data_IF_904378497299
#
_entry.id   IF_904378497299
#
_cell.length_a   1.000
_cell.length_b   1.000
_cell.length_c   1.000
_cell.angle_alpha   90.00
_cell.angle_beta   90.00
_cell.angle_gamma   90.00
#
_symmetry.space_group_name_H-M   'P 1'
#
loop_
_entity.id
_entity.type
_entity.pdbx_description
1 polymer ?
#
# COMPACT_ATOMS: atom_id res chain seq x y z
N UNK A 1 -26.64 16.73 1.12
CA UNK A 1 -25.55 17.20 0.18
C UNK A 1 -26.35 17.29 -1.04
N UNK A 2 -26.06 18.47 -1.86
CA UNK A 2 -25.99 19.16 -2.99
C UNK A 2 -25.97 18.63 -4.05
N UNK A 3 -26.81 18.62 -4.91
CA UNK A 3 -26.21 17.33 -6.33
C UNK A 3 -27.05 18.42 -7.74
N UNK A 4 -25.39 18.27 -8.90
CA UNK A 4 -25.85 18.84 -9.84
C UNK A 4 -24.98 17.65 -10.93
N UNK A 5 -26.15 18.21 -11.96
CA UNK A 5 -25.56 17.36 -12.99
C UNK A 5 -24.51 18.09 -14.52
N UNK A 6 -23.47 17.43 -14.16
CA UNK A 6 -22.34 17.61 -15.21
C UNK A 6 -22.87 17.01 -16.42
N UNK A 7 -23.06 15.76 -17.23
CA UNK A 7 -23.02 15.26 -17.90
C UNK A 7 -21.69 15.38 -18.83
N UNK A 8 -20.13 15.26 -18.25
CA UNK A 8 -19.02 15.84 -19.52
C UNK A 8 -18.00 14.45 -19.22
N UNK A 9 -17.31 14.81 -19.69
CA UNK A 9 -15.91 13.88 -20.17
C UNK A 9 -14.72 14.76 -18.93
N UNK A 10 -13.91 14.26 -17.85
CA UNK A 10 -13.29 14.52 -17.46
C UNK A 10 -11.99 13.76 -17.31
N UNK A 11 -10.67 14.21 -17.64
CA UNK A 11 -9.84 13.42 -17.64
C UNK A 11 -9.46 13.31 -16.06
N UNK A 12 -8.87 11.56 -16.12
CA UNK A 12 -7.96 11.49 -14.60
C UNK A 12 -6.96 10.90 -14.76
N UNK A 13 -5.71 11.57 -13.99
CA UNK A 13 -4.10 10.95 -14.13
C UNK A 13 -3.79 10.18 -13.15
N UNK A 14 -2.91 9.31 -13.07
CA UNK A 14 -2.15 8.96 -12.40
C UNK A 14 -0.48 8.65 -12.22
N UNK A 15 0.33 8.63 -11.22
CA UNK A 15 1.22 9.05 -11.08
C UNK A 15 2.70 7.77 -12.26
N UNK A 16 1.53 6.73 -12.89
CA UNK A 16 2.31 6.62 -13.89
C UNK A 16 1.84 6.55 -15.61
N UNK A 17 1.00 7.87 -15.53
CA UNK A 17 0.57 8.69 -17.17
C UNK A 17 -0.48 8.07 -17.66
N UNK A 18 -1.21 7.23 -16.64
CA UNK A 18 -2.23 6.28 -17.81
C UNK A 18 -3.35 7.60 -17.57
N UNK A 19 -4.10 8.16 -18.57
CA UNK A 19 -5.03 8.91 -19.00
C UNK A 19 -6.23 8.24 -18.37
N UNK A 20 -6.90 8.76 -17.83
CA UNK A 20 -8.15 7.80 -17.93
C UNK A 20 -9.67 9.05 -18.32
N UNK A 21 -10.10 8.92 -19.32
CA UNK A 21 -10.72 9.91 -19.91
C UNK A 21 -12.34 8.83 -19.58
N UNK A 22 -13.07 9.41 -18.34
CA UNK A 22 -14.44 9.43 -18.04
C UNK A 22 -15.65 10.08 -18.21
N UNK A 23 -16.60 9.23 -18.23
CA UNK A 23 -18.33 10.43 -18.13
C UNK A 23 -18.16 10.35 -16.73
N UNK A 24 -18.55 12.35 -16.13
CA UNK A 24 -19.05 12.16 -15.00
C UNK A 24 -20.53 12.70 -14.82
N UNK A 25 -21.70 12.08 -14.92
CA UNK A 25 -22.67 12.28 -14.40
C UNK A 25 -22.89 13.14 -13.68
N UNK A 26 -22.52 13.14 -12.24
CA UNK A 26 -23.16 13.66 -11.29
C UNK A 26 -22.03 14.55 -10.04
N UNK A 27 -22.09 15.81 -9.79
CA UNK A 27 -21.14 16.25 -8.62
C UNK A 27 -21.97 16.30 -7.34
N UNK A 28 -21.38 15.60 -6.14
CA UNK A 28 -22.35 16.07 -5.16
C UNK A 28 -21.64 16.47 -4.00
N UNK A 29 -21.97 17.58 -3.37
CA UNK A 29 -21.14 18.32 -2.21
C UNK A 29 -21.86 18.39 -1.15
N UNK A 30 -21.42 18.54 0.00
CA UNK A 30 -21.80 19.35 1.60
C UNK A 30 -20.66 20.29 1.91
N UNK A 31 -21.59 21.19 1.93
CA UNK A 31 -20.74 22.38 2.58
C UNK A 31 -21.33 23.09 3.56
N UNK A 32 -20.38 23.78 4.29
CA UNK A 32 -20.81 24.58 5.55
C UNK A 32 -19.84 25.83 5.85
N UNK A 33 -20.72 26.83 6.13
CA UNK A 33 -19.98 27.72 6.02
C UNK A 33 -18.74 28.44 5.33
N UNK A 34 -19.30 28.37 3.54
CA UNK A 34 -18.08 28.53 2.71
C UNK A 34 -17.45 26.92 2.41
N UNK A 35 -17.14 25.81 3.15
CA UNK A 35 -15.92 24.95 3.84
C UNK A 35 -16.97 24.04 2.86
N UNK A 36 -15.78 23.29 1.89
CA UNK A 36 -16.27 21.55 1.49
C UNK A 36 -15.64 20.95 2.55
N UNK A 37 -17.13 20.12 2.70
CA UNK A 37 -17.07 19.04 3.79
C UNK A 37 -16.84 17.35 3.23
N UNK A 38 -17.42 17.57 1.77
CA UNK A 38 -17.25 16.10 1.02
C UNK A 38 -17.95 16.91 -0.36
N UNK A 39 -17.05 16.08 -1.23
CA UNK A 39 -17.30 15.92 -2.48
C UNK A 39 -16.88 14.38 -3.34
N UNK A 40 -18.36 13.80 -3.95
CA UNK A 40 -18.69 12.79 -4.04
C UNK A 40 -18.58 13.06 -5.90
N UNK A 41 -18.10 12.69 -6.94
CA UNK A 41 -18.44 12.29 -8.66
C UNK A 41 -19.11 10.89 -8.43
N UNK A 42 -20.55 10.68 -9.37
CA UNK A 42 -20.57 10.19 -10.09
C UNK A 42 -20.18 9.70 -11.79
N UNK A 43 -19.33 8.74 -11.83
CA UNK A 43 -18.62 8.13 -13.26
C UNK A 43 -19.64 7.01 -13.87
N UNK A 44 -19.43 7.51 -15.16
CA UNK A 44 -20.24 6.19 -16.28
C UNK A 44 -18.75 6.04 -16.49
N UNK A 45 -18.47 4.78 -16.91
CA UNK A 45 -17.52 3.57 -17.52
C UNK A 45 -18.13 2.83 -18.23
N UNK A 46 -17.20 2.67 -19.43
CA UNK A 46 -17.83 1.41 -20.05
C UNK A 46 -16.97 0.12 -19.38
N UNK A 47 -17.35 -1.36 -19.76
CA UNK A 47 -16.18 -2.18 -19.30
C UNK A 47 -14.80 -2.38 -19.65
N UNK A 48 -14.46 -1.54 -20.64
CA UNK A 48 -12.95 -1.77 -20.70
C UNK A 48 -12.39 -0.72 -20.08
N UNK A 49 -12.56 0.49 -19.67
CA UNK A 49 -12.12 0.93 -18.57
C UNK A 49 -12.16 0.53 -17.26
N UNK A 50 -13.34 -0.13 -16.90
CA UNK A 50 -13.31 -0.58 -15.76
C UNK A 50 -12.71 -1.17 -15.72
N UNK A 51 -11.88 -1.79 -16.19
CA UNK A 51 -11.29 -3.39 -16.15
C UNK A 51 -9.65 -2.43 -15.71
N UNK A 52 -9.41 -1.20 -16.51
CA UNK A 52 -8.22 -0.61 -16.70
C UNK A 52 -8.34 0.05 -14.97
N UNK A 53 -9.52 0.29 -14.38
CA UNK A 53 -9.44 0.74 -13.12
C UNK A 53 -9.04 -0.13 -12.12
N UNK A 54 -9.91 -1.27 -12.33
CA UNK A 54 -9.52 -2.35 -10.75
C UNK A 54 -8.05 -2.79 -11.32
N UNK A 55 -7.63 -2.84 -12.60
CA UNK A 55 -5.93 -3.84 -12.98
C UNK A 55 -5.07 -2.88 -12.23
N UNK A 56 -5.28 -1.86 -12.17
CA UNK A 56 -4.22 -0.94 -11.97
C UNK A 56 -4.93 -0.08 -10.25
N UNK A 57 -5.64 -0.52 -9.50
CA UNK A 57 -6.30 -0.18 -8.20
C UNK A 57 -6.65 1.54 -8.66
N UNK A 58 -7.26 2.12 -9.64
CA UNK A 58 -7.48 3.40 -9.64
C UNK A 58 -8.31 3.60 -8.91
N UNK A 59 -9.01 5.40 -8.27
CA UNK A 59 -9.77 5.77 -7.06
C UNK A 59 -9.86 4.74 -5.81
N UNK A 60 -8.37 4.23 -5.70
CA UNK A 60 -8.29 3.46 -4.67
C UNK A 60 -9.40 2.54 -4.76
N UNK A 61 -9.62 1.46 -5.58
CA UNK A 61 -10.36 0.12 -6.23
C UNK A 61 -9.55 -0.30 -6.03
N UNK A 62 -9.56 -1.78 -4.53
CA UNK A 62 -8.25 -2.63 -4.69
C UNK A 62 -9.45 -3.79 -4.53
N UNK A 63 -9.38 -5.04 -5.19
CA UNK A 63 -10.44 -6.18 -5.17
C UNK A 63 -10.80 -6.83 -3.86
N UNK A 64 -9.84 -6.64 -2.93
CA UNK A 64 -9.61 -7.49 -1.53
C UNK A 64 -10.75 -6.44 -0.14
N UNK A 65 -11.12 -5.20 -0.57
CA UNK A 65 -11.64 -4.11 -0.15
C UNK A 65 -13.32 -3.97 -0.75
N UNK A 66 -13.58 -4.96 -1.53
CA UNK A 66 -15.10 -5.22 -1.92
C UNK A 66 -15.97 -5.86 -1.22
N UNK A 67 -17.22 -5.15 -0.56
CA UNK A 67 -18.62 -5.75 -0.10
C UNK A 67 -18.99 -6.26 -1.05
N UNK A 68 -19.96 -7.14 -0.30
CA UNK A 68 -21.16 -8.16 -1.13
C UNK A 68 -21.62 -7.75 -2.16
N UNK A 69 -21.24 -8.39 -3.49
CA UNK A 69 -21.80 -8.11 -4.65
C UNK A 69 -23.65 -8.42 -4.52
N UNK A 70 -24.75 -7.10 -5.14
CA UNK A 70 -26.04 -8.19 -5.03
C UNK A 70 -26.24 -8.93 -6.61
N UNK A 71 -26.12 -10.03 -5.92
CA UNK A 71 -26.58 -10.96 -6.60
C UNK A 71 -26.76 -11.04 -8.38
N UNK A 72 -25.30 -11.32 -9.21
CA UNK A 72 -25.20 -11.20 -10.39
C UNK A 72 -23.89 -10.16 -10.96
N UNK A 73 -23.44 -10.73 -12.58
CA UNK A 73 -22.18 -10.56 -13.05
C UNK A 73 -22.69 -9.40 -13.67
N UNK A 74 -21.41 -8.27 -13.85
CA UNK A 74 -21.66 -7.12 -14.92
C UNK A 74 -21.62 -8.11 -16.10
N UNK A 75 -22.87 -7.65 -16.98
CA UNK A 75 -22.81 -7.50 -18.41
C UNK A 75 -21.82 -6.68 -19.25
N UNK A 76 -21.17 -7.38 -20.14
CA UNK A 76 -19.69 -6.93 -21.13
C UNK A 76 -20.22 -5.95 -21.99
N UNK A 77 -21.45 -5.47 -22.07
CA UNK A 77 -21.96 -4.39 -23.55
C UNK A 77 -22.85 -3.35 -22.54
N UNK A 78 -22.60 -3.19 -21.42
CA UNK A 78 -23.29 -2.18 -20.64
C UNK A 78 -22.48 -1.29 -19.51
N UNK A 79 -22.74 0.21 -19.61
CA UNK A 79 -21.83 0.97 -18.63
C UNK A 79 -21.94 0.86 -17.31
N UNK A 80 -21.11 0.92 -16.55
CA UNK A 80 -20.93 0.40 -14.80
C UNK A 80 -20.55 1.86 -14.49
N UNK A 81 -21.25 2.24 -13.42
CA UNK A 81 -21.36 3.56 -12.94
C UNK A 81 -20.25 3.44 -11.11
N UNK A 82 -19.59 4.49 -11.45
CA UNK A 82 -18.72 4.42 -10.08
C UNK A 82 -18.83 5.38 -9.11
N UNK A 83 -19.81 5.47 -8.01
CA UNK A 83 -19.52 7.04 -6.96
C UNK A 83 -18.23 6.46 -5.91
N UNK A 84 -17.03 7.89 -6.38
CA UNK A 84 -16.24 8.16 -5.72
C UNK A 84 -16.51 9.39 -4.98
N UNK A 85 -15.69 9.74 -4.11
CA UNK A 85 -15.40 10.66 -3.16
C UNK A 85 -14.04 11.19 -2.77
N UNK A 86 -13.69 12.42 -2.82
CA UNK A 86 -12.45 12.86 -3.42
C UNK A 86 -11.77 12.54 -1.49
N UNK A 87 -10.34 12.76 -1.42
CA UNK A 87 -9.78 12.67 -0.04
C UNK A 87 -10.06 13.87 1.11
N UNK A 88 -9.93 13.71 2.33
CA UNK A 88 -10.43 14.84 2.88
C UNK A 88 -9.39 15.87 2.81
N UNK A 89 -8.50 15.54 2.91
CA UNK A 89 -7.07 16.66 2.82
C UNK A 89 -7.25 17.48 1.90
N UNK A 90 -7.74 17.58 0.68
CA UNK A 90 -7.86 18.06 -0.91
C UNK A 90 -9.21 19.13 -0.73
N UNK A 91 -10.17 18.60 0.31
CA UNK A 91 -11.29 19.23 0.50
C UNK A 91 -10.93 21.05 0.88
N UNK A 92 -9.72 21.23 1.40
CA UNK A 92 -9.84 22.61 2.13
C UNK A 92 -9.43 23.67 0.24
N UNK A 93 -8.51 22.73 -0.22
CA UNK A 93 -7.72 23.39 -1.86
C UNK A 93 -9.04 23.19 -2.51
N UNK A 94 -10.06 22.65 -2.63
CA UNK A 94 -10.85 22.61 -3.52
C UNK A 94 -11.76 23.82 -2.91
N UNK A 95 -12.00 24.06 -1.69
CA UNK A 95 -12.96 25.06 -1.35
C UNK A 95 -12.33 26.44 -1.41
N UNK A 96 -10.98 26.41 -1.24
CA UNK A 96 -10.03 27.84 -1.97
C UNK A 96 -10.79 28.49 -3.71
N UNK A 97 -11.00 27.46 -4.33
CA UNK A 97 -11.57 27.57 -5.45
C UNK A 97 -13.17 27.65 -6.07
N UNK A 98 -14.09 26.40 -5.11
CA UNK A 98 -15.18 26.98 -5.16
C UNK A 98 -16.08 25.74 -4.08
N UNK A 99 -16.96 26.09 -4.29
CA UNK A 99 -18.37 25.57 -2.91
C UNK A 99 -19.65 25.21 -2.90
N UNK A 100 -19.69 25.64 -4.16
CA UNK A 100 -20.83 24.75 -4.76
C UNK A 100 -20.85 23.73 -5.74
N UNK A 101 -21.71 23.05 -5.79
CA UNK A 101 -21.88 21.74 -6.96
C UNK A 101 -21.26 22.34 -8.25
N UNK A 102 -21.94 23.51 -8.84
CA UNK A 102 -21.79 24.16 -9.90
C UNK A 102 -20.24 24.27 -10.29
N UNK A 103 -20.12 25.85 -9.39
CA UNK A 103 -18.65 26.18 -9.23
C UNK A 103 -17.28 25.39 -9.22
N UNK A 104 -17.70 23.73 -8.71
CA UNK A 104 -17.04 22.87 -8.61
C UNK A 104 -16.91 22.02 -9.60
N UNK A 105 -18.10 21.94 -10.59
CA UNK A 105 -18.01 21.36 -11.73
C UNK A 105 -17.51 22.35 -12.93
N UNK A 106 -17.22 23.22 -12.82
CA UNK A 106 -17.13 24.38 -13.85
C UNK A 106 -15.06 24.27 -13.78
N UNK A 107 -15.07 24.28 -12.36
CA UNK A 107 -13.30 24.24 -11.96
C UNK A 107 -12.51 23.01 -12.34
N UNK A 108 -13.27 21.73 -12.03
CA UNK A 108 -12.99 20.63 -12.31
C UNK A 108 -12.97 20.71 -13.83
N UNK A 109 -13.97 20.52 -14.56
CA UNK A 109 -14.20 21.10 -16.10
C UNK A 109 -12.47 21.73 -16.84
N UNK A 110 -12.45 22.67 -16.23
CA UNK A 110 -11.26 23.57 -16.78
C UNK A 110 -9.56 23.44 -16.68
N UNK A 111 -9.80 22.20 -15.52
CA UNK A 111 -8.38 21.50 -14.96
C UNK A 111 -8.36 20.62 -15.67
N UNK A 112 -9.32 19.56 -15.77
CA UNK A 112 -9.34 18.92 -17.01
C UNK A 112 -8.39 19.51 -18.47
N UNK A 113 -9.56 20.19 -19.37
CA UNK A 113 -9.27 21.06 -20.46
C UNK A 113 -7.84 21.81 -20.70
N UNK A 114 -7.37 22.25 -19.38
CA UNK A 114 -5.98 22.91 -19.27
C UNK A 114 -4.83 21.69 -19.28
N UNK A 115 -5.06 20.78 -18.58
CA UNK A 115 -4.11 19.48 -18.53
C UNK A 115 -3.94 18.66 -19.80
N UNK A 116 -4.97 19.06 -20.95
CA UNK A 116 -4.93 18.00 -21.88
C UNK A 116 -3.54 18.65 -23.21
N UNK A 117 -3.28 17.02 -23.37
CA UNK A 117 -1.93 17.88 -24.50
C UNK A 117 -2.40 18.52 -25.80
N UNK A 118 -1.85 19.42 -26.80
CA UNK A 118 -2.73 19.75 -27.55
C UNK A 118 -2.32 18.28 -28.91
N UNK A 119 -3.22 18.14 -29.91
CA UNK A 119 -3.38 16.75 -30.69
C UNK A 119 -2.40 17.03 -31.58
N UNK A 120 -1.30 17.76 -31.76
CA UNK A 120 -0.25 17.92 -32.85
C UNK A 120 1.13 17.93 -32.04
N UNK A 121 0.90 17.50 -31.06
CA UNK A 121 2.64 17.67 -30.26
C UNK A 121 3.19 16.05 -30.98
N UNK A 122 4.39 16.45 -31.60
CA UNK A 122 5.42 15.46 -32.10
C UNK A 122 6.30 14.98 -30.31
N UNK A 123 6.55 14.05 -30.56
CA UNK A 123 7.33 13.53 -28.83
C UNK A 123 8.77 13.99 -28.86
N UNK A 124 9.21 14.89 -30.36
CA UNK A 124 10.72 15.42 -29.64
C UNK A 124 10.54 16.85 -29.39
N UNK A 125 9.90 17.90 -29.29
CA UNK A 125 9.83 19.17 -29.49
C UNK A 125 9.63 19.57 -28.53
N UNK A 126 9.40 18.89 -27.16
CA UNK A 126 9.14 19.62 -25.41
C UNK A 126 10.11 18.81 -24.66
N UNK A 127 10.75 20.08 -24.21
CA UNK A 127 11.73 19.44 -23.08
C UNK A 127 11.18 18.94 -21.82
N UNK A 128 12.11 17.63 -21.65
CA UNK A 128 11.14 17.33 -20.42
C UNK A 128 11.03 17.39 -18.69
N UNK A 129 10.92 18.83 -18.81
CA UNK A 129 10.32 19.29 -17.57
C UNK A 129 9.34 20.07 -17.33
N UNK A 130 8.25 20.71 -18.18
CA UNK A 130 6.95 20.73 -18.70
C UNK A 130 5.93 19.31 -18.83
N UNK A 131 5.81 18.58 -18.24
CA UNK A 131 5.05 17.88 -18.54
C UNK A 131 4.23 17.86 -17.80
N UNK A 132 3.14 18.84 -17.55
CA UNK A 132 2.36 18.54 -16.70
C UNK A 132 2.06 18.17 -14.99
N UNK A 133 2.50 18.59 -14.43
CA UNK A 133 2.07 18.91 -12.64
C UNK A 133 0.65 18.83 -12.77
N UNK A 134 -0.40 17.24 -12.92
CA UNK A 134 -1.62 16.99 -13.06
C UNK A 134 -1.90 17.32 -11.63
N UNK A 135 -3.30 18.73 -11.84
CA UNK A 135 -3.92 19.33 -10.73
C UNK A 135 -4.04 18.16 -9.67
N UNK A 136 -3.55 18.02 -8.29
CA UNK A 136 -4.14 16.59 -7.15
C UNK A 136 -5.59 16.27 -7.56
N UNK A 137 -6.40 17.62 -7.51
CA UNK A 137 -7.98 16.82 -7.34
C UNK A 137 -8.29 16.10 -9.09
N UNK A 138 -7.07 16.02 -9.90
CA UNK A 138 -7.75 15.11 -11.08
C UNK A 138 -7.05 13.93 -11.14
N UNK A 139 -5.95 13.31 -10.06
CA UNK A 139 -5.58 12.39 -10.14
C UNK A 139 -6.12 11.54 -9.02
N UNK A 140 -6.39 10.40 -9.85
CA UNK A 140 -7.01 9.35 -9.72
C UNK A 140 -6.75 8.68 -8.04
N UNK A 141 -5.54 8.70 -7.87
CA UNK A 141 -5.07 7.86 -6.30
C UNK A 141 -5.65 9.21 -5.06
N UNK A 142 -6.00 10.51 -5.45
CA UNK A 142 -6.90 11.11 -4.41
C UNK A 142 -8.65 11.28 -4.16
N UNK A 143 -9.16 9.97 -4.81
CA UNK A 143 -10.19 9.53 -4.59
C UNK A 143 -10.46 8.69 -3.97
N UNK A 144 -11.11 8.09 -3.28
CA UNK A 144 -11.93 6.73 -3.24
C UNK A 144 -12.93 6.58 -3.71
N UNK A 145 -13.12 5.10 -4.45
CA UNK A 145 -14.49 4.73 -4.88
C UNK A 145 -15.59 3.89 -3.92
N UNK A 146 -16.52 4.50 -3.49
CA UNK A 146 -17.41 4.04 -2.67
C UNK A 146 -18.22 2.73 -3.26
N UNK A 147 -18.95 2.93 -3.96
CA UNK A 147 -19.41 1.90 -4.97
C UNK A 147 -19.78 1.37 -6.31
N UNK A 148 -19.67 0.43 -6.89
CA UNK A 148 -19.82 0.43 -7.95
C UNK A 148 -21.01 -0.71 -8.30
N UNK A 149 -22.15 0.19 -9.71
CA UNK A 149 -23.18 -0.38 -9.97
C UNK A 149 -23.56 -0.62 -11.46
N UNK A 150 -24.29 -1.82 -12.00
CA UNK A 150 -25.03 -1.79 -13.17
C UNK A 150 -26.48 -1.60 -13.30
N UNK A 151 -26.49 -0.84 -13.85
CA UNK A 151 -28.13 -0.88 -14.08
C UNK A 151 -28.67 -2.13 -14.98
N UNK A 152 -29.39 -3.06 -14.85
CA UNK A 152 -29.43 -3.93 -15.76
C UNK A 152 -31.20 -4.02 -15.81
N UNK A 153 -31.72 -4.70 -17.15
CA UNK A 153 -33.39 -4.74 -16.97
C UNK A 153 -34.01 -6.00 -15.46
N UNK A 154 -32.72 -6.88 -15.25
CA UNK A 154 -33.29 -7.50 -13.89
C UNK A 154 -33.23 -7.21 -12.92
N UNK A 155 -32.50 -5.41 -12.55
CA UNK A 155 -32.26 -4.76 -11.47
C UNK A 155 -31.07 -4.44 -11.37
N UNK A 156 -30.31 -3.55 -10.50
CA UNK A 156 -29.05 -2.91 -10.17
C UNK A 156 -28.61 -4.12 -9.95
N UNK A 157 -27.40 -4.77 -10.00
CA UNK A 157 -26.22 -5.12 -10.09
C UNK A 157 -25.28 -4.21 -9.31
N UNK A 158 -24.03 -5.07 -8.29
CA UNK A 158 -23.12 -4.05 -8.09
C UNK A 158 -22.63 -4.29 -6.68
N UNK A 159 -21.55 -3.60 -6.12
CA UNK A 159 -21.03 -3.44 -4.82
C UNK A 159 -20.66 -2.39 -4.25
N UNK A 160 -19.92 -2.09 -3.31
CA UNK A 160 -20.08 -0.88 -2.20
C UNK A 160 -18.48 -1.47 -1.80
N UNK A 161 -17.82 -0.47 -1.73
CA UNK A 161 -16.65 -0.83 -0.93
C UNK A 161 -16.36 -0.87 0.42
N UNK A 162 -15.07 -1.40 1.12
CA UNK A 162 -14.38 -0.04 2.16
C UNK A 162 -14.99 1.14 2.55
N UNK A 163 -14.40 1.64 1.92
CA UNK A 163 -14.37 3.24 1.96
C UNK A 163 -15.90 3.61 2.08
N UNK A 164 -16.83 2.97 1.55
CA UNK A 164 -18.51 3.26 1.81
C UNK A 164 -19.10 3.32 3.30
N UNK A 165 -18.41 1.90 3.90
CA UNK A 165 -18.87 1.77 4.69
C UNK A 165 -17.80 2.30 6.44
N UNK A 166 -16.70 2.85 5.82
CA UNK A 166 -15.45 3.65 6.77
C UNK A 166 -16.17 4.86 6.77
N UNK A 167 -16.68 5.49 5.83
CA UNK A 167 -17.15 7.23 5.23
C UNK A 167 -15.91 7.67 5.36
N UNK A 168 -14.92 7.93 4.35
CA UNK A 168 -13.65 9.21 4.94
C UNK A 168 -14.00 10.44 5.36
N UNK A 169 -15.16 11.18 5.21
CA UNK A 169 -15.67 12.80 5.59
C UNK A 169 -15.48 12.66 7.08
N UNK A 170 -15.48 11.09 7.99
CA UNK A 170 -15.72 11.15 9.39
C UNK A 170 -14.03 11.81 9.61
N UNK A 171 -13.24 11.95 9.09
CA UNK A 171 -11.55 12.50 9.32
C UNK A 171 -11.56 13.64 10.12
N UNK A 172 -13.09 14.90 9.35
CA UNK A 172 -13.21 16.07 9.40
C UNK A 172 -13.54 16.41 10.83
N UNK A 173 -13.76 15.00 11.58
CA UNK A 173 -14.62 15.13 13.02
C UNK A 173 -14.02 14.19 14.41
N UNK A 174 -12.57 14.93 14.18
CA UNK A 174 -11.56 13.52 15.23
C UNK A 174 -12.10 13.31 16.35
N UNK A 175 -13.63 13.70 16.82
CA UNK A 175 -13.64 13.73 18.65
C UNK A 175 -14.23 12.10 17.84
N UNK A 176 -15.32 12.53 16.95
CA UNK A 176 -16.14 11.02 16.67
C UNK A 176 -15.31 9.84 15.85
N UNK A 177 -14.58 10.73 15.47
CA UNK A 177 -14.08 9.94 14.08
C UNK A 177 -13.70 8.11 14.66
N UNK A 178 -13.20 8.39 15.42
CA UNK A 178 -12.35 6.69 16.00
C UNK A 178 -12.97 5.63 15.87
N UNK A 179 -14.91 6.21 16.75
CA UNK A 179 -15.73 4.97 17.55
C UNK A 179 -16.39 5.18 15.49
N UNK A 180 -16.81 6.08 14.92
CA UNK A 180 -17.28 5.51 13.75
C UNK A 180 -16.92 4.93 12.45
N UNK A 181 -15.55 5.07 12.51
CA UNK A 181 -14.26 4.25 11.88
C UNK A 181 -14.49 2.70 12.31
N UNK A 182 -14.14 2.43 13.39
CA UNK A 182 -14.60 1.44 14.03
C UNK A 182 -15.90 0.63 14.19
N UNK A 183 -16.74 1.26 13.41
CA UNK A 183 -17.97 0.91 13.65
C UNK A 183 -18.29 0.47 11.93
N UNK A 184 -17.43 1.57 10.77
CA UNK A 184 -17.31 0.98 9.71
C UNK A 184 -17.06 -0.10 9.49
N UNK A 185 -15.26 -0.30 10.41
CA UNK A 185 -14.74 -1.74 9.70
C UNK A 185 -15.83 -2.99 10.22
N UNK A 186 -16.52 -3.05 11.18
CA UNK A 186 -16.94 -3.89 11.99
C UNK A 186 -18.02 -4.30 10.74
N UNK A 187 -18.91 -3.20 10.19
CA UNK A 187 -19.69 -3.22 9.57
C UNK A 187 -19.56 -3.83 8.19
N UNK A 188 -18.31 -3.81 7.47
CA UNK A 188 -17.36 -4.24 6.75
C UNK A 188 -17.27 -5.63 6.65
N UNK A 189 -17.04 -5.60 7.59
CA UNK A 189 -15.84 -7.35 8.33
C UNK A 189 -17.89 -8.02 7.80
N UNK A 190 -18.28 -7.85 9.04
CA UNK A 190 -19.85 -8.84 8.98
C UNK A 190 -20.49 -8.66 7.37
N UNK A 191 -20.69 -8.11 6.60
CA UNK A 191 -21.54 -7.60 5.35
C UNK A 191 -20.78 -8.68 4.48
N UNK A 192 -19.35 -8.16 4.52
CA UNK A 192 -18.58 -9.19 3.79
C UNK A 192 -18.45 -10.92 3.98
N UNK A 193 -18.30 -11.04 5.29
CA UNK A 193 -18.23 -12.32 5.79
C UNK A 193 -19.86 -12.95 5.69
N UNK A 194 -20.88 -12.15 5.76
CA UNK A 194 -22.14 -12.82 5.47
C UNK A 194 -22.37 -13.18 4.04
N UNK A 195 -21.57 -12.50 3.18
CA UNK A 195 -21.75 -12.82 1.63
C UNK A 195 -20.79 -13.78 1.37
N UNK A 196 -19.51 -13.67 1.37
CA UNK A 196 -18.79 -14.53 1.04
C UNK A 196 -18.24 -16.10 2.09
N UNK A 197 -19.17 -16.50 2.94
CA UNK A 197 -19.32 -17.25 3.73
C UNK A 197 -20.76 -17.89 3.73
N UNK A 198 -21.88 -17.80 2.90
CA UNK A 198 -22.75 -18.56 2.83
C UNK A 198 -22.06 -19.99 2.45
N UNK A 199 -21.18 -20.96 2.49
CA UNK A 199 -20.55 -21.86 2.17
C UNK A 199 -19.43 -22.49 3.62
N UNK A 200 -19.22 -22.04 4.31
CA UNK A 200 -18.51 -21.92 4.85
C UNK A 200 -18.94 -22.54 6.62
N UNK A 201 -18.46 -23.35 7.18
CA UNK A 201 -18.89 -23.94 8.89
C UNK A 201 -18.84 -22.75 9.29
N UNK A 202 -19.61 -22.67 10.97
CA UNK A 202 -19.59 -21.73 11.79
C UNK A 202 -18.13 -21.51 12.04
N UNK A 203 -16.92 -21.98 12.56
CA UNK A 203 -15.56 -21.79 13.01
C UNK A 203 -14.74 -21.33 11.70
N UNK A 204 -14.81 -21.79 10.50
CA UNK A 204 -14.36 -20.91 9.53
C UNK A 204 -14.57 -19.85 9.69
N UNK A 205 -15.91 -19.34 9.80
CA UNK A 205 -16.10 -18.17 9.53
C UNK A 205 -15.78 -16.85 10.84
N UNK A 206 -15.62 -17.85 12.13
CA UNK A 206 -14.75 -16.79 13.06
C UNK A 206 -13.73 -16.59 12.97
N UNK A 207 -12.94 -17.28 12.28
CA UNK A 207 -11.33 -17.41 11.87
C UNK A 207 -11.03 -16.15 10.85
N UNK A 208 -11.90 -16.26 9.81
CA UNK A 208 -11.67 -15.68 9.07
C UNK A 208 -12.08 -14.31 9.37
N UNK A 209 -12.95 -14.20 10.12
CA UNK A 209 -13.36 -12.69 10.70
C UNK A 209 -12.47 -12.47 12.11
N UNK A 210 -12.08 -13.29 12.53
CA UNK A 210 -10.83 -12.99 13.28
C UNK A 210 -9.15 -12.36 12.59
N UNK A 211 -9.34 -13.31 11.63
CA UNK A 211 -7.69 -12.55 10.59
C UNK A 211 -8.48 -11.53 9.99
N UNK A 212 -9.54 -11.35 9.15
CA UNK A 212 -9.53 -9.65 9.14
C UNK A 212 -9.60 -8.67 9.90
N UNK A 213 -10.24 -9.05 11.20
CA UNK A 213 -10.32 -8.16 12.74
C UNK A 213 -8.79 -8.03 12.81
N UNK A 214 -8.16 -8.88 12.71
CA UNK A 214 -6.48 -8.74 12.76
C UNK A 214 -5.95 -8.25 11.77
N UNK A 215 -6.15 -8.13 10.65
CA UNK A 215 -5.73 -7.14 9.65
C UNK A 215 -6.01 -5.44 9.79
N UNK A 216 -7.51 -5.48 10.45
CA UNK A 216 -8.10 -4.18 10.77
C UNK A 216 -7.14 -3.50 11.99
N UNK A 217 -6.52 -4.49 13.22
CA UNK A 217 -6.11 -3.82 14.29
C UNK A 217 -4.81 -3.37 13.73
N UNK A 218 -4.10 -3.92 12.66
CA UNK A 218 -2.86 -3.26 12.13
C UNK A 218 -3.12 -1.52 11.54
N UNK A 219 -4.57 -1.63 11.04
CA UNK A 219 -5.03 -0.39 10.50
C UNK A 219 -5.46 0.62 11.56
N UNK A 220 -6.08 -0.30 12.62
CA UNK A 220 -5.92 0.90 13.94
C UNK A 220 -4.77 1.37 14.60
N UNK A 221 -3.79 0.29 14.44
CA UNK A 221 -2.82 0.77 14.66
C UNK A 221 -2.02 1.81 13.86
N UNK A 222 -2.43 1.58 12.20
CA UNK A 222 -1.85 2.57 11.34
C UNK A 222 -2.87 4.01 11.62
N UNK A 223 -4.09 3.61 11.60
CA UNK A 223 -4.91 5.28 11.93
C UNK A 223 -4.64 5.82 13.47
N UNK A 224 -4.50 4.84 14.38
CA UNK A 224 -3.79 5.77 15.92
C UNK A 224 -2.41 6.40 15.52
N UNK A 225 -1.38 5.86 14.44
CA UNK A 225 -0.37 7.12 14.34
C UNK A 225 -0.89 7.70 13.37
N UNK A 226 -1.85 7.98 12.64
CA UNK A 226 -2.24 8.72 11.49
C UNK A 226 -2.99 10.24 12.45
N UNK A 227 -3.37 9.95 13.58
CA UNK A 227 -4.11 10.71 14.28
C UNK A 227 -3.68 10.77 15.92
N UNK A 228 -2.15 10.36 16.37
CA UNK A 228 -1.53 10.89 16.93
C UNK A 228 -1.22 12.38 17.08
N UNK A 229 -1.83 13.28 17.78
CA UNK A 229 -1.32 14.40 18.03
C UNK A 229 -0.54 14.76 19.16
N UNK A 230 0.67 14.61 18.94
CA UNK A 230 1.96 15.10 19.80
C UNK A 230 1.70 16.64 18.98
N UNK A 231 1.12 17.35 19.62
CA UNK A 231 1.01 18.74 19.52
C UNK A 231 2.25 19.49 20.09
N UNK A 232 3.46 19.80 19.60
CA UNK A 232 3.78 20.57 19.78
C UNK A 232 5.48 20.64 19.04
N UNK A 233 5.20 21.39 17.91
CA UNK A 233 6.32 22.03 17.35
C UNK A 233 5.80 22.44 16.24
N UNK A 234 5.25 23.63 15.67
CA UNK A 234 5.32 24.82 14.62
C UNK A 234 6.42 24.52 14.01
N UNK A 235 6.28 24.12 12.84
CA UNK A 235 7.30 23.92 11.79
C UNK A 235 7.07 23.11 11.26
N UNK A 236 5.82 22.85 10.23
CA UNK A 236 5.71 21.37 9.57
C UNK A 236 4.56 21.82 8.07
N UNK A 237 5.05 22.93 7.50
CA UNK A 237 4.30 23.13 6.98
C UNK A 237 4.26 22.83 4.88
N UNK A 238 5.19 21.44 4.81
CA UNK A 238 5.64 21.45 3.73
C UNK A 238 5.61 19.81 3.69
N UNK A 239 4.62 19.04 2.79
CA UNK A 239 4.09 18.35 2.50
C UNK A 239 4.47 17.01 3.31
N UNK A 240 3.02 16.01 4.10
CA UNK A 240 3.11 14.97 4.41
C UNK A 240 3.62 14.06 3.55
N UNK A 241 4.80 13.74 3.18
CA UNK A 241 5.66 12.82 2.52
C UNK A 241 4.63 11.42 3.18
N UNK A 242 4.36 9.99 2.67
CA UNK A 242 4.06 9.40 3.06
C UNK A 242 5.43 8.71 4.21
N UNK A 243 5.08 8.24 5.07
CA UNK A 243 6.29 7.65 5.69
C UNK A 243 6.78 6.50 5.15
N UNK A 244 8.26 5.97 5.24
CA UNK A 244 8.48 5.01 5.26
C UNK A 244 8.24 3.86 5.55
N UNK A 245 7.85 4.06 7.11
CA UNK A 245 6.76 2.76 7.75
C UNK A 245 5.50 2.27 6.88
N UNK A 246 4.61 3.34 6.51
CA UNK A 246 3.49 3.32 6.11
C UNK A 246 3.76 2.21 4.72
N UNK A 247 4.46 2.54 3.85
CA UNK A 247 5.08 2.42 2.88
C UNK A 247 5.40 0.66 2.98
N UNK A 248 6.25 0.32 3.78
CA UNK A 248 6.36 -0.89 4.04
C UNK A 248 5.33 -1.66 5.24
N UNK A 249 4.51 -1.53 5.51
CA UNK A 249 3.27 -2.00 5.89
C UNK A 249 2.70 -2.27 4.64
N UNK A 250 2.01 -1.45 4.00
CA UNK A 250 1.10 -1.65 2.98
C UNK A 250 2.04 -2.53 1.94
N UNK A 251 3.53 -2.70 1.91
CA UNK A 251 4.17 -3.98 1.12
C UNK A 251 3.91 -5.09 1.48
N UNK A 252 4.29 -5.77 2.55
CA UNK A 252 4.07 -6.54 3.82
C UNK A 252 2.70 -7.02 3.33
N UNK A 253 1.68 -6.26 3.97
CA UNK A 253 0.44 -6.25 3.64
C UNK A 253 0.05 -6.87 2.81
N UNK A 254 0.21 -6.24 1.26
CA UNK A 254 0.27 -6.79 0.15
C UNK A 254 0.66 -8.15 -0.43
N UNK A 255 1.75 -8.47 0.12
CA UNK A 255 2.83 -9.38 -0.16
C UNK A 255 2.78 -10.66 0.39
N UNK A 256 1.32 -10.56 1.45
CA UNK A 256 1.04 -11.95 2.35
C UNK A 256 1.51 -12.51 3.40
N UNK A 257 2.32 -11.08 3.80
CA UNK A 257 3.13 -11.80 5.13
C UNK A 257 2.91 -11.06 6.38
N UNK A 258 2.63 -12.19 7.21
CA UNK A 258 2.53 -12.45 9.22
C UNK A 258 3.18 -11.57 9.41
N UNK A 259 2.98 -10.36 10.14
CA UNK A 259 3.79 -9.61 10.73
C UNK A 259 3.31 -8.81 12.18
N UNK A 260 4.13 -8.66 12.98
CA UNK A 260 3.87 -7.71 14.73
C UNK A 260 4.73 -6.46 14.34
N UNK A 261 3.93 -5.20 14.19
CA UNK A 261 4.72 -4.12 14.57
C UNK A 261 5.27 -3.53 16.12
N UNK A 262 6.69 -3.49 16.37
CA UNK A 262 6.97 -3.69 17.81
C UNK A 262 6.90 -2.30 18.17
N UNK A 263 6.15 -2.26 19.59
CA UNK A 263 5.70 -0.83 20.32
C UNK A 263 6.32 -0.07 20.31
N UNK A 264 6.36 1.38 20.39
CA UNK A 264 7.09 2.43 19.99
C UNK A 264 8.75 2.56 18.84
N UNK A 265 8.23 1.62 18.26
CA UNK A 265 9.34 1.89 17.22
C UNK A 265 8.82 1.44 15.34
N UNK A 266 10.09 2.14 14.87
CA UNK A 266 9.22 1.84 13.24
C UNK A 266 10.20 0.43 12.96
N UNK A 267 10.06 -0.26 13.71
CA UNK A 267 10.26 -2.28 13.18
C UNK A 267 9.29 -2.96 12.90
N UNK A 268 8.87 -3.84 11.99
CA UNK A 268 7.97 -4.79 12.39
C UNK A 268 9.31 -6.20 12.07
N UNK A 269 8.48 -6.96 12.89
CA UNK A 269 8.97 -8.23 13.06
C UNK A 269 8.26 -9.81 11.90
N UNK A 270 8.84 -10.31 11.63
CA UNK A 270 8.08 -11.98 11.24
C UNK A 270 8.62 -13.00 10.77
N UNK A 271 8.40 -13.85 10.74
CA UNK A 271 8.98 -15.37 10.62
C UNK A 271 8.89 -15.79 8.94
N UNK A 272 10.10 -16.59 8.50
CA UNK A 272 10.09 -16.61 7.59
C UNK A 272 10.80 -18.49 7.34
N UNK A 273 9.89 -18.99 6.34
CA UNK A 273 9.85 -20.48 5.87
C UNK A 273 11.31 -20.05 4.71
N UNK A 274 12.10 -20.57 4.82
CA UNK A 274 13.35 -20.97 4.04
C UNK A 274 13.01 -22.62 3.45
N UNK A 275 13.75 -22.98 2.72
CA UNK A 275 13.99 -24.49 2.10
C UNK A 275 14.88 -24.83 2.99
N UNK A 276 15.85 -24.51 3.63
CA UNK A 276 16.65 -24.82 5.01
C UNK A 276 16.64 -24.83 6.49
N UNK A 277 15.87 -23.40 6.48
CA UNK A 277 15.33 -23.31 8.46
C UNK A 277 14.20 -22.23 7.80
N UNK A 278 13.79 -22.12 9.37
CA UNK A 278 12.93 -20.91 9.93
C UNK A 278 13.53 -19.97 10.44
N UNK A 279 13.14 -18.41 10.18
CA UNK A 279 14.07 -17.68 11.30
C UNK A 279 13.48 -16.20 11.46
N UNK A 280 13.46 -15.64 12.15
CA UNK A 280 12.90 -14.07 12.46
C UNK A 280 13.54 -13.15 11.22
N UNK A 281 12.69 -12.16 10.93
CA UNK A 281 13.21 -11.40 9.62
C UNK A 281 12.82 -9.84 10.85
N UNK A 282 13.44 -8.61 10.81
CA UNK A 282 13.18 -7.68 10.53
C UNK A 282 13.28 -6.55 9.48
N UNK A 283 11.94 -5.81 9.75
CA UNK A 283 11.90 -4.93 8.49
C UNK A 283 12.08 -3.39 9.68
N UNK A 284 12.99 -2.64 9.56
CA UNK A 284 13.21 -1.29 10.16
C UNK A 284 13.17 -0.04 9.18
N UNK A 285 12.35 0.41 9.64
CA UNK A 285 12.51 2.21 9.01
C UNK A 285 12.94 3.31 9.99
N UNK A 286 13.77 3.95 9.30
CA UNK A 286 14.85 4.90 9.49
C UNK A 286 14.53 6.27 9.03
N UNK A 287 13.25 6.35 9.73
CA UNK A 287 12.46 7.77 9.01
C UNK A 287 13.92 9.05 8.99
N UNK A 288 14.44 9.39 9.78
CA UNK A 288 14.91 10.73 9.84
C UNK A 288 16.28 10.53 8.68
N UNK A 289 16.96 9.50 9.09
CA UNK A 289 17.92 8.57 8.06
C UNK A 289 17.36 8.79 6.42
N UNK A 290 16.51 8.89 6.03
CA UNK A 290 15.69 8.02 5.14
C UNK A 290 16.35 6.99 4.27
N UNK A 291 16.06 5.83 5.59
CA UNK A 291 16.42 4.47 5.04
C UNK A 291 15.79 3.70 5.49
N UNK A 292 15.52 2.56 4.28
CA UNK A 292 14.85 0.99 4.99
C UNK A 292 16.35 -0.11 5.43
N UNK A 293 15.88 -0.77 6.50
CA UNK A 293 16.54 -1.98 6.40
C UNK A 293 15.82 -3.20 6.44
N UNK A 294 16.31 -3.96 5.96
CA UNK A 294 15.93 -5.34 6.23
C UNK A 294 16.97 -6.37 6.88
N UNK A 295 16.79 -7.22 7.98
CA UNK A 295 17.27 -8.07 8.27
C UNK A 295 16.67 -9.15 8.65
N UNK A 296 17.43 -10.87 7.89
CA UNK A 296 17.12 -12.00 8.68
C UNK A 296 18.28 -12.22 9.97
N UNK A 297 17.33 -12.72 10.58
CA UNK A 297 18.59 -13.11 12.25
C UNK A 297 18.59 -14.48 12.27
N UNK A 298 19.84 -15.14 12.32
CA UNK A 298 20.21 -16.51 12.81
C UNK A 298 19.99 -16.93 13.91
N UNK A 299 18.65 -18.04 14.17
CA UNK A 299 17.68 -18.43 15.62
C UNK A 299 18.45 -18.55 16.02
N UNK A 300 20.31 -18.90 16.37
CA UNK A 300 20.52 -19.56 17.55
C UNK A 300 22.45 -18.70 17.70
N UNK A 301 22.68 -18.43 18.88
CA UNK A 301 23.91 -17.87 18.63
C UNK A 301 25.02 -18.21 19.29
N UNK A 302 26.23 -18.11 18.39
CA UNK A 302 27.57 -18.60 18.01
C UNK A 302 28.62 -18.71 19.17
N UNK A 303 28.81 -19.67 20.10
CA UNK A 303 29.52 -20.05 20.85
C UNK A 303 31.22 -19.32 21.07
N UNK A 304 31.54 -19.10 22.28
CA UNK A 304 32.99 -17.96 22.22
C UNK A 304 33.83 -18.63 21.20
N UNK A 305 33.89 -19.49 21.05
CA UNK A 305 34.96 -21.16 20.82
C UNK A 305 34.73 -20.67 19.47
N UNK A 306 33.49 -20.75 18.59
CA UNK A 306 33.55 -21.06 17.19
C UNK A 306 33.49 -19.36 16.76
N UNK A 307 33.06 -18.68 17.18
CA UNK A 307 33.24 -16.87 17.00
C UNK A 307 34.06 -16.74 15.73
N UNK A 308 35.42 -16.98 15.92
CA UNK A 308 36.85 -16.89 14.75
C UNK A 308 36.53 -18.08 13.73
N UNK A 309 35.96 -18.76 13.53
CA UNK A 309 35.92 -19.33 13.16
C UNK A 309 34.16 -19.07 12.04
N UNK A 310 33.40 -18.60 12.74
CA UNK A 310 32.20 -17.98 11.82
C UNK A 310 32.40 -16.86 11.57
N UNK A 311 33.39 -16.27 12.08
CA UNK A 311 33.55 -14.67 11.29
C UNK A 311 34.62 -14.75 9.51
N UNK A 312 35.58 -15.72 10.00
CA UNK A 312 35.82 -16.03 8.45
C UNK A 312 35.14 -16.10 7.53
N UNK A 313 34.19 -17.94 7.63
CA UNK A 313 33.32 -17.94 6.83
C UNK A 313 32.82 -16.72 6.67
N UNK A 314 32.19 -15.84 7.13
CA UNK A 314 31.04 -15.04 6.98
C UNK A 314 31.75 -13.89 6.13
N UNK A 315 33.12 -13.58 6.58
CA UNK A 315 34.01 -12.63 5.57
C UNK A 315 33.82 -13.44 4.12
N UNK A 316 34.34 -14.64 4.37
CA UNK A 316 34.65 -15.81 2.57
C UNK A 316 33.72 -15.55 1.67
N UNK A 317 32.38 -15.33 2.90
CA UNK A 317 30.65 -15.00 2.09
C UNK A 317 30.78 -13.88 1.24
N UNK A 318 31.28 -12.78 1.99
CA UNK A 318 30.54 -11.44 1.86
C UNK A 318 31.88 -10.83 0.40
N UNK A 319 32.86 -11.70 0.19
CA UNK A 319 33.63 -11.08 -0.57
C UNK A 319 32.90 -11.14 -2.22
N UNK A 320 32.01 -12.39 -2.31
CA UNK A 320 30.95 -13.01 -3.33
C UNK A 320 29.77 -12.04 -3.92
N UNK A 321 29.46 -11.35 -2.41
CA UNK A 321 28.22 -10.50 -2.59
C UNK A 321 27.81 -9.19 -3.00
N UNK A 322 26.69 -9.22 -4.00
CA UNK A 322 26.47 -7.77 -4.93
C UNK A 322 25.58 -6.99 -3.43
N UNK A 323 24.57 -7.47 -2.58
CA UNK A 323 23.57 -6.81 -2.76
C UNK A 323 23.48 -7.47 -0.90
N UNK A 324 23.60 -6.64 -0.02
CA UNK A 324 23.70 -6.99 1.66
C UNK A 324 25.19 -7.44 1.86
N UNK A 325 25.02 -7.97 3.03
CA UNK A 325 26.36 -8.56 3.88
C UNK A 325 25.54 -9.51 5.43
N UNK A 326 26.29 -10.89 5.19
CA UNK A 326 26.37 -11.14 6.68
C UNK A 326 27.08 -9.96 7.76
N UNK A 327 26.72 -10.21 9.08
CA UNK A 327 27.26 -9.40 9.68
C UNK A 327 27.20 -10.47 11.55
N UNK A 328 28.09 -10.64 12.17
CA UNK A 328 27.89 -11.10 13.84
C UNK A 328 28.50 -10.16 14.78
N UNK A 329 27.78 -10.32 15.85
CA UNK A 329 28.37 -9.51 16.88
C UNK A 329 29.00 -10.27 17.87
N UNK A 330 30.36 -10.06 18.20
CA UNK A 330 31.45 -10.47 18.34
C UNK A 330 31.66 -10.80 20.52
N UNK A 331 30.32 -10.08 20.80
CA UNK A 331 30.66 -9.97 22.18
C UNK A 331 28.75 -11.42 22.79
N UNK A 332 28.07 -11.18 21.45
CA UNK A 332 27.20 -12.64 21.92
C UNK A 332 27.13 -13.68 20.72
N UNK A 333 27.74 -13.58 19.73
CA UNK A 333 27.58 -14.30 18.78
C UNK A 333 26.28 -14.44 17.60
N UNK A 334 25.29 -13.50 17.95
CA UNK A 334 24.58 -13.04 16.98
C UNK A 334 24.69 -12.77 15.48
N UNK A 335 24.42 -13.60 14.33
CA UNK A 335 24.56 -13.62 12.73
C UNK A 335 23.65 -13.00 12.66
N UNK A 336 23.07 -12.06 11.66
CA UNK A 336 22.00 -11.59 10.71
C UNK A 336 22.57 -11.57 9.14
N UNK A 337 22.15 -11.14 8.64
CA UNK A 337 21.94 -10.58 7.20
C UNK A 337 20.99 -9.29 6.66
N UNK A 338 21.65 -8.62 6.31
CA UNK A 338 21.31 -7.40 6.28
C UNK A 338 20.95 -6.79 4.68
N UNK A 339 20.46 -6.37 4.26
CA UNK A 339 20.05 -5.99 3.15
C UNK A 339 19.26 -4.03 3.29
N UNK A 340 19.84 -3.15 3.14
CA UNK A 340 19.83 -1.96 3.45
C UNK A 340 19.62 -0.70 1.98
N UNK A 341 18.82 -0.05 2.14
CA UNK A 341 18.35 1.06 0.94
C UNK A 341 18.13 2.30 1.44
N UNK A 342 18.90 3.62 0.61
CA UNK A 342 18.57 4.69 1.26
C UNK A 342 17.40 5.32 0.17
N UNK A 343 16.08 5.98 0.89
CA UNK A 343 15.14 6.33 -0.12
C UNK A 343 14.55 7.98 -0.99
N UNK A 344 16.28 8.81 -0.27
CA UNK A 344 16.00 9.62 -1.08
C UNK A 344 15.91 10.17 -2.01
N UNK A 345 15.11 11.19 -2.66
CA UNK A 345 14.65 11.14 -4.35
C UNK A 345 13.91 9.93 -5.02
N UNK A 346 14.43 8.68 -4.31
CA UNK A 346 13.75 7.15 -4.63
C UNK A 346 12.60 7.26 -4.18
N UNK A 347 11.14 6.76 -5.06
CA UNK A 347 10.05 6.49 -4.81
C UNK A 347 10.27 4.42 -4.39
N UNK A 348 10.31 4.29 -2.85
CA UNK A 348 10.33 2.89 -2.55
C UNK A 348 9.07 2.58 -2.97
N UNK A 349 9.57 2.04 -4.43
CA UNK A 349 8.28 0.99 -4.84
C UNK A 349 7.88 -0.45 -4.30
N UNK A 350 6.96 -1.02 -4.78
CA UNK A 350 6.42 -2.33 -4.34
C UNK A 350 7.88 -3.45 -4.83
N UNK A 351 8.18 -3.09 -6.10
CA UNK A 351 9.10 -3.86 -6.75
C UNK A 351 10.42 -3.92 -6.44
N UNK A 352 11.39 -2.36 -5.45
CA UNK A 352 12.32 -2.38 -4.75
C UNK A 352 11.80 -2.88 -3.33
N UNK A 353 11.07 -2.45 -3.37
CA UNK A 353 11.27 -3.61 -1.24
C UNK A 353 11.50 -4.62 -1.61
N UNK A 354 9.96 -5.65 -2.67
CA UNK A 354 10.26 -6.66 -2.95
C UNK A 354 11.49 -7.61 -3.12
N UNK A 355 12.63 -6.88 -4.25
CA UNK A 355 13.91 -7.17 -4.60
C UNK A 355 14.65 -7.65 -3.55
N UNK A 356 14.83 -6.13 -2.55
CA UNK A 356 15.49 -6.06 -1.52
C UNK A 356 15.53 -7.13 -0.49
N UNK A 357 14.00 -7.72 0.06
CA UNK A 357 13.27 -8.16 0.68
C UNK A 357 13.60 -9.69 0.66
N UNK A 358 13.11 -10.46 -1.06
CA UNK A 358 13.25 -11.60 -1.21
C UNK A 358 14.85 -11.65 -1.34
N UNK A 359 15.89 -10.84 -2.07
CA UNK A 359 17.45 -11.24 -1.98
C UNK A 359 17.74 -11.33 -0.75
N UNK A 360 17.47 -10.87 0.70
CA UNK A 360 17.76 -11.27 1.90
C UNK A 360 17.35 -12.60 2.57
N UNK A 361 16.17 -12.50 2.67
CA UNK A 361 15.57 -14.45 2.75
C UNK A 361 16.23 -15.30 1.73
N UNK A 362 16.17 -15.34 0.38
CA UNK A 362 17.08 -16.02 -0.38
C UNK A 362 18.77 -16.21 -0.33
N UNK A 363 19.41 -15.29 0.34
CA UNK A 363 21.07 -15.83 0.15
C UNK A 363 20.87 -16.30 1.79
N UNK A 364 20.24 -15.63 2.96
CA UNK A 364 20.23 -16.29 4.54
C UNK A 364 20.06 -17.89 3.93
N UNK A 365 18.65 -18.22 3.41
CA UNK A 365 18.79 -19.69 3.06
C UNK A 365 19.57 -20.64 2.50
N UNK A 366 20.36 -19.96 1.48
CA UNK A 366 21.55 -20.21 0.58
C UNK A 366 23.16 -20.87 1.33
N UNK A 367 23.01 -19.64 2.56
CA UNK A 367 24.30 -19.93 3.21
C UNK A 367 23.90 -20.57 4.57
N UNK A 368 22.94 -21.24 4.73
CA UNK A 368 22.32 -21.54 5.75
C UNK A 368 22.86 -22.59 6.72
N UNK A 369 23.11 -23.95 5.65
CA UNK A 369 23.31 -25.30 5.87
C UNK A 369 25.06 -24.92 6.19
N UNK A 370 26.15 -23.93 5.81
CA UNK A 370 27.38 -23.70 5.75
C UNK A 370 27.39 -22.90 7.45
N UNK A 371 26.69 -22.06 7.68
CA UNK A 371 26.49 -21.56 9.21
C UNK A 371 26.24 -22.82 9.96
N UNK A 372 25.76 -24.03 9.61
CA UNK A 372 24.88 -24.72 10.47
C UNK A 372 26.54 -25.97 10.49
N UNK A 373 27.09 -26.08 9.72
CA UNK A 373 28.31 -27.15 9.16
C UNK A 373 29.28 -26.50 10.33
N UNK A 374 29.63 -25.28 10.09
CA UNK A 374 30.81 -24.42 11.20
C UNK A 374 29.94 -24.93 12.34
N UNK A 375 29.12 -24.29 12.77
CA UNK A 375 28.54 -24.79 14.19
C UNK A 375 28.68 -26.20 14.84
N UNK A 376 27.53 -26.72 14.21
CA UNK A 376 27.38 -28.23 14.34
C UNK A 376 28.41 -29.78 14.12
N UNK A 377 29.07 -29.14 12.98
CA UNK A 377 30.07 -30.43 12.30
C UNK A 377 31.56 -30.33 12.30
N UNK A 378 31.64 -28.84 13.08
CA UNK A 378 33.12 -28.70 13.17
C UNK A 378 33.91 -28.61 11.94
N UNK A 379 33.01 -28.84 10.70
CA UNK A 379 33.90 -27.66 9.25
C UNK A 379 34.47 -26.72 8.79
N UNK A 380 35.81 -26.87 8.86
CA UNK A 380 36.45 -25.52 8.28
C UNK A 380 35.69 -24.83 7.51
N UNK A 381 36.20 -23.09 7.67
CA UNK A 381 34.89 -22.29 6.82
C UNK A 381 35.30 -22.53 5.39
N UNK A 382 36.57 -23.05 4.93
CA UNK A 382 36.94 -22.96 3.65
C UNK A 382 35.86 -24.20 2.91
N UNK A 383 36.28 -25.60 3.48
CA UNK A 383 35.24 -26.49 3.24
C UNK A 383 33.97 -26.11 3.03
N UNK A 384 33.18 -25.48 4.18
CA UNK A 384 31.88 -25.48 3.99
C UNK A 384 31.81 -24.05 3.35
N UNK A 385 32.50 -23.25 2.66
CA UNK A 385 31.94 -22.27 1.41
C UNK A 385 32.81 -22.86 0.28
N UNK A 386 32.76 -23.91 0.37
CA UNK A 386 33.19 -24.73 -1.62
C UNK A 386 32.11 -25.38 -1.49
N UNK A 387 31.51 -26.15 -0.57
CA UNK A 387 30.39 -27.08 -0.16
C UNK A 387 29.35 -26.47 -0.73
N UNK A 388 29.25 -25.20 -0.12
CA UNK A 388 27.63 -24.82 -0.80
C UNK A 388 27.81 -24.42 -2.58
N UNK A 389 29.05 -23.21 -2.70
CA UNK A 389 29.43 -22.55 -3.86
C UNK A 389 29.47 -23.48 -5.02
N UNK A 390 29.78 -25.03 -4.99
CA UNK A 390 30.04 -25.92 -6.06
C UNK A 390 29.07 -26.17 -6.42
N UNK A 391 27.97 -25.84 -6.55
CA UNK A 391 26.62 -26.27 -7.03
C UNK A 391 26.39 -24.70 -7.80
N UNK A 392 27.59 -24.42 -8.68
CA UNK A 392 26.94 -22.83 -8.86
C UNK A 392 26.22 -22.74 -9.75
N UNK A 393 25.05 -23.17 -10.23
CA UNK A 393 24.06 -22.96 -10.97
C UNK A 393 22.60 -21.92 -10.97
N UNK A 394 23.02 -21.22 -9.54
CA UNK A 394 21.88 -20.32 -8.84
C UNK A 394 22.84 -19.01 -8.62
N UNK A 395 23.27 -18.21 -9.18
CA UNK A 395 24.02 -17.24 -9.03
C UNK A 395 23.68 -15.85 -10.37
#
# INVERSE_FOLDING_TARGET
MKNYQLNQNLAFYNRTQVHLETWVINIALTSQEDTVNECRLTLQVNPTSYQQIETHALFNLNSEFRGPFSNGDFLPDTDIQLEITLKPDLLPQLSEHANTPETVATYLTNLSQQTSLPPNASPSDTEPQSLLSSNPLLNTENWFCLSVKQDQDSGQTGYTTFWNYVNPTILNHPETAREQIAEGITNFAENWAAANLSAATEDIAEELVKGITNLFEGFETWLDNAFSQDDNNETDDLAREESILTTIIAYFTKDDWTFTKLQGQSVLQMAYQGKNGLWNCYAQTRETEEQFVFYSIYHELVSEEKRLAMAELLTRINYGLIIGNFEMDFNDGEIRYKTSIGVEGNILTYQVIKRLVYANVAIMDYYLPGIRAVIDENISPEEAIALIESDRRIL
#
